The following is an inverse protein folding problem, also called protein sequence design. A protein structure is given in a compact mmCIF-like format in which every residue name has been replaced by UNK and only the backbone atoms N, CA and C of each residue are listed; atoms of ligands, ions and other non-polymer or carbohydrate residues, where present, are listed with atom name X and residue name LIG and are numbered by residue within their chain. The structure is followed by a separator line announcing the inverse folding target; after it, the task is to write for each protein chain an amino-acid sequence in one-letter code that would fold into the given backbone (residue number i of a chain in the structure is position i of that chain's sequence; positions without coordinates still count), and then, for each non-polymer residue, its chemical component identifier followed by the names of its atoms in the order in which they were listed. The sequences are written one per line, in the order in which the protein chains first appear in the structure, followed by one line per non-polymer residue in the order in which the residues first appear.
data_IF_849512342874
#
_entry.id   IF_849512342874
#
_cell.length_a   1.000
_cell.length_b   1.000
_cell.length_c   1.000
_cell.angle_alpha   90.00
_cell.angle_beta   90.00
_cell.angle_gamma   90.00
#
_symmetry.space_group_name_H-M   'P 1'
#
loop_
_entity.id
_entity.type
_entity.pdbx_description
1 polymer ?
#
# COMPACT_ATOMS: atom_id res chain seq x y z
N UNK A 1 23.31 -18.05 19.73
CA UNK A 1 22.03 -18.25 18.79
C UNK A 1 21.54 -16.74 18.82
N UNK A 2 21.45 -15.67 17.86
CA UNK A 2 20.80 -14.47 17.81
C UNK A 2 19.56 -14.82 17.13
N UNK A 3 19.04 -14.75 18.34
CA UNK A 3 17.39 -14.78 18.23
C UNK A 3 16.46 -13.12 17.85
N UNK A 4 17.24 -13.57 15.85
CA UNK A 4 16.78 -12.23 15.37
C UNK A 4 14.89 -12.26 15.42
N UNK A 5 14.57 -11.24 16.21
CA UNK A 5 12.83 -11.13 16.12
C UNK A 5 12.30 -11.35 14.30
N UNK A 6 11.63 -12.56 14.35
CA UNK A 6 10.47 -12.74 13.08
C UNK A 6 9.97 -11.50 12.90
N UNK A 7 9.84 -10.40 12.68
CA UNK A 7 8.89 -9.15 13.05
C UNK A 7 7.90 -9.79 11.47
N UNK A 8 6.58 -10.16 12.35
CA UNK A 8 5.78 -10.84 11.93
C UNK A 8 4.57 -9.93 10.83
N UNK A 9 3.68 -10.29 9.96
CA UNK A 9 3.04 -9.49 8.94
C UNK A 9 1.92 -8.88 9.82
N UNK A 10 1.78 -7.55 10.25
CA UNK A 10 1.07 -6.59 10.63
C UNK A 10 -0.47 -6.88 11.06
N UNK A 11 -1.13 -7.93 9.26
CA UNK A 11 -2.46 -7.95 8.86
C UNK A 11 -2.89 -9.14 9.35
N UNK A 12 -1.57 -10.04 9.10
CA UNK A 12 -2.15 -11.41 9.09
C UNK A 12 -1.07 -12.69 9.90
N UNK A 13 -0.55 -11.95 11.20
CA UNK A 13 0.63 -12.55 11.95
C UNK A 13 1.32 -13.67 11.18
N UNK A 14 1.71 -13.78 9.92
CA UNK A 14 1.94 -14.89 9.27
C UNK A 14 3.77 -14.40 9.61
N UNK A 15 4.26 -15.35 9.97
CA UNK A 15 6.23 -15.27 10.76
C UNK A 15 6.60 -15.29 8.58
N UNK A 16 6.33 -15.11 8.44
CA UNK A 16 7.21 -15.01 6.22
C UNK A 16 7.85 -13.10 6.48
N UNK A 17 9.17 -13.57 5.25
CA UNK A 17 9.86 -11.83 5.17
C UNK A 17 8.70 -10.76 5.19
N UNK A 18 8.92 -9.86 5.99
CA UNK A 18 8.03 -8.86 5.69
C UNK A 18 8.62 -7.97 4.61
N UNK A 19 7.77 -6.94 4.29
CA UNK A 19 8.26 -5.54 3.33
C UNK A 19 8.09 -4.92 4.14
N UNK A 20 8.47 -3.31 4.07
CA UNK A 20 7.81 -2.06 4.61
C UNK A 20 6.87 -1.46 3.54
N UNK A 21 5.67 -1.67 4.22
CA UNK A 21 4.60 -0.87 3.48
C UNK A 21 4.09 0.63 4.42
N UNK A 22 4.02 2.37 3.09
CA UNK A 22 3.94 3.43 3.81
C UNK A 22 3.07 3.83 4.08
N UNK A 23 2.24 3.26 5.46
CA UNK A 23 0.98 3.31 6.00
C UNK A 23 0.62 5.34 6.35
N UNK A 24 -0.52 5.22 6.91
CA UNK A 24 -0.81 6.75 7.13
C UNK A 24 0.40 7.45 8.04
N UNK A 25 0.24 8.79 7.45
CA UNK A 25 1.58 9.30 7.69
C UNK A 25 2.68 9.16 8.19
N UNK A 26 3.22 8.37 6.67
CA UNK A 26 4.57 7.38 6.87
C UNK A 26 4.84 6.79 7.75
N UNK A 27 4.03 6.22 8.90
CA UNK A 27 4.69 5.09 9.30
C UNK A 27 5.26 3.63 8.64
N UNK A 28 5.96 3.10 8.85
CA UNK A 28 6.14 1.96 8.35
C UNK A 28 5.74 0.54 8.82
N UNK A 29 4.86 0.03 8.14
CA UNK A 29 4.14 -1.26 8.47
C UNK A 29 4.61 -2.46 8.18
N UNK A 30 4.92 -3.18 8.00
CA UNK A 30 5.48 -4.27 8.32
C UNK A 30 4.80 -5.77 7.33
N UNK A 31 4.64 -5.82 6.43
CA UNK A 31 3.67 -6.44 5.87
C UNK A 31 4.43 -7.78 5.02
N UNK A 32 3.66 -9.08 5.09
CA UNK A 32 4.07 -10.45 4.15
C UNK A 32 3.88 -9.63 2.61
N UNK A 33 4.37 -10.60 1.66
CA UNK A 33 4.29 -10.08 0.31
C UNK A 33 2.46 -10.25 -0.38
N UNK A 34 2.00 -10.88 -0.01
CA UNK A 34 0.28 -11.09 -0.12
C UNK A 34 -0.08 -9.70 0.52
N UNK A 35 -0.15 -9.20 1.64
CA UNK A 35 -0.91 -8.11 2.00
C UNK A 35 -0.29 -6.75 1.69
N UNK A 36 1.36 -6.70 1.45
CA UNK A 36 2.23 -5.54 0.76
C UNK A 36 1.36 -5.32 -0.16
N UNK A 37 1.24 -6.22 -1.33
CA UNK A 37 0.80 -6.42 -2.88
C UNK A 37 -1.02 -5.71 -2.76
N UNK A 38 -1.67 -6.17 -2.21
CA UNK A 38 -3.00 -5.64 -1.67
C UNK A 38 -3.08 -5.01 -1.46
N UNK A 39 -2.48 -3.83 0.39
CA UNK A 39 -2.43 -2.67 0.47
C UNK A 39 -2.11 -1.48 -0.83
N UNK A 40 -0.98 -1.50 -1.74
CA UNK A 40 -0.39 -1.25 -2.70
C UNK A 40 -1.14 -1.41 -4.08
N UNK A 41 -2.26 -2.87 -4.08
CA UNK A 41 -3.05 -2.30 -5.56
C UNK A 41 -4.08 -1.05 -5.17
N UNK A 42 -4.70 -1.48 -3.68
CA UNK A 42 -5.67 -0.36 -2.82
C UNK A 42 -5.20 1.38 -3.42
N UNK A 43 -3.89 1.88 -3.06
CA UNK A 43 -3.60 3.04 -3.45
C UNK A 43 -3.48 3.19 -4.84
N UNK A 44 -3.04 2.69 -5.74
CA UNK A 44 -3.04 2.45 -6.89
C UNK A 44 -4.14 3.08 -7.80
N UNK A 45 -5.22 1.99 -7.04
CA UNK A 45 -6.67 1.92 -8.03
C UNK A 45 -7.53 3.46 -7.44
N UNK A 46 -6.95 3.76 -6.08
CA UNK A 46 -7.45 5.27 -5.33
C UNK A 46 -6.80 5.92 -6.20
N UNK A 47 -5.30 6.57 -6.68
CA UNK A 47 -4.80 7.01 -7.17
C UNK A 47 -5.31 7.37 -8.92
N UNK A 48 -5.32 6.06 -9.39
CA UNK A 48 -6.01 6.12 -10.68
C UNK A 48 -7.39 6.69 -11.15
N UNK A 49 -8.40 6.12 -10.23
CA UNK A 49 -9.69 7.08 -9.89
C UNK A 49 -9.47 8.47 -10.33
N UNK A 50 -8.64 9.03 -8.65
CA UNK A 50 -8.47 10.17 -8.83
C UNK A 50 -7.82 11.23 -9.97
N UNK A 51 -6.98 10.48 -10.45
CA UNK A 51 -6.55 10.79 -11.86
C UNK A 51 -7.57 10.98 -13.10
N UNK A 52 -8.21 9.41 -12.92
CA UNK A 52 -9.39 9.51 -14.10
C UNK A 52 -10.79 10.88 -14.06
N UNK A 53 -10.61 11.30 -12.61
CA UNK A 53 -11.56 12.05 -12.71
C UNK A 53 -11.30 13.40 -12.78
N UNK A 54 -10.12 13.60 -12.35
CA UNK A 54 -9.41 14.88 -13.16
C UNK A 54 -8.69 14.94 -14.44
N UNK A 55 -8.87 14.45 -15.18
CA UNK A 55 -8.84 13.90 -16.64
C UNK A 55 -9.74 14.28 -17.49
N UNK A 56 -11.12 13.76 -16.81
CA UNK A 56 -12.34 14.12 -17.00
C UNK A 56 -12.76 15.38 -16.64
N UNK A 57 -12.51 16.31 -16.01
CA UNK A 57 -12.92 17.75 -15.20
C UNK A 57 -11.75 18.59 -16.32
N UNK A 58 -10.62 18.18 -16.91
CA UNK A 58 -9.91 18.95 -17.92
C UNK A 58 -10.78 19.07 -19.17
N UNK A 59 -10.57 17.85 -19.46
CA UNK A 59 -11.41 17.57 -20.83
C UNK A 59 -12.68 18.40 -20.81
N UNK A 60 -13.81 18.61 -19.73
CA UNK A 60 -15.14 19.47 -19.50
C UNK A 60 -14.52 21.05 -19.89
N UNK A 61 -13.48 21.53 -19.65
CA UNK A 61 -12.78 22.93 -19.54
C UNK A 61 -12.66 23.42 -21.07
N UNK A 62 -12.74 22.34 -21.92
CA UNK A 62 -12.82 23.15 -23.20
C UNK A 62 -14.10 23.39 -23.86
N UNK A 63 -14.42 24.73 -23.06
CA UNK A 63 -15.49 25.18 -23.80
C UNK A 63 -15.44 27.24 -23.57
#
# INVERSE_FOLDING_TARGET
MTTGAKVGCSHCDTEAATNHYHGPGLKRIPLCRTCYDQYVAKEMVAYWKDHIAEEQRRAGTSS
#
